data_IF_563476175505
#
_entry.id   IF_563476175505
#
_cell.length_a   1.000
_cell.length_b   1.000
_cell.length_c   1.000
_cell.angle_alpha   90.00
_cell.angle_beta   90.00
_cell.angle_gamma   90.00
#
_symmetry.space_group_name_H-M   'P 1'
#
loop_
_entity.id
_entity.type
_entity.pdbx_description
1 polymer ?
#
# COMPACT_ATOMS: atom_id res chain seq x y z
N UNK A 1 -27.22 23.39 -26.23
CA UNK A 1 -27.43 23.01 -24.94
C UNK A 1 -28.92 22.83 -24.73
N UNK A 2 -29.56 21.69 -23.73
CA UNK A 2 -30.96 21.66 -23.71
C UNK A 2 -31.23 22.89 -22.81
N UNK A 3 -32.54 23.90 -22.64
CA UNK A 3 -32.89 24.95 -21.29
C UNK A 3 -32.89 24.14 -20.06
N UNK A 4 -33.67 22.86 -20.22
CA UNK A 4 -33.61 21.84 -18.68
C UNK A 4 -32.25 21.98 -18.19
N UNK A 5 -31.20 21.61 -18.79
CA UNK A 5 -29.97 21.34 -18.09
C UNK A 5 -29.57 22.94 -17.91
N UNK A 6 -29.75 23.97 -18.33
CA UNK A 6 -29.25 25.23 -17.60
C UNK A 6 -30.32 25.43 -16.30
N UNK A 7 -31.55 25.13 -16.73
CA UNK A 7 -32.26 25.59 -15.44
C UNK A 7 -32.03 24.65 -13.94
N UNK A 8 -31.45 23.75 -14.41
CA UNK A 8 -31.29 22.37 -13.41
C UNK A 8 -29.71 23.21 -12.76
N UNK A 9 -28.81 23.47 -13.54
CA UNK A 9 -27.43 24.02 -13.26
C UNK A 9 -27.63 25.28 -12.06
N UNK A 10 -28.41 25.96 -12.76
CA UNK A 10 -28.70 27.51 -12.05
C UNK A 10 -29.00 27.06 -10.64
N UNK A 11 -30.39 26.15 -10.66
CA UNK A 11 -30.67 25.59 -9.08
C UNK A 11 -29.96 24.58 -7.96
N UNK A 12 -28.67 23.78 -8.56
CA UNK A 12 -28.08 23.31 -7.99
C UNK A 12 -26.62 24.59 -7.56
N UNK A 13 -26.80 25.32 -8.19
CA UNK A 13 -25.78 26.32 -7.55
C UNK A 13 -26.38 27.37 -6.47
N UNK A 14 -27.58 27.70 -7.10
CA UNK A 14 -28.21 28.31 -5.26
C UNK A 14 -28.72 27.16 -4.11
N UNK A 15 -28.63 25.67 -4.71
CA UNK A 15 -28.67 25.03 -3.38
C UNK A 15 -27.32 25.06 -3.00
N UNK A 16 -26.21 25.19 -3.48
CA UNK A 16 -24.76 25.47 -2.52
C UNK A 16 -25.34 26.97 -1.79
N UNK A 17 -24.98 28.04 -2.16
CA UNK A 17 -25.15 29.50 -1.84
C UNK A 17 -26.09 28.96 -0.56
N UNK A 18 -26.76 28.18 -0.56
CA UNK A 18 -28.02 28.26 0.84
C UNK A 18 -27.48 27.37 1.41
N UNK A 19 -26.78 26.44 1.27
CA UNK A 19 -26.17 25.32 2.66
C UNK A 19 -24.60 25.54 2.67
N UNK A 20 -23.58 26.15 2.27
CA UNK A 20 -22.51 26.61 2.43
C UNK A 20 -21.93 27.80 2.48
N UNK A 21 -21.98 28.37 4.04
CA UNK A 21 -21.47 29.82 4.27
C UNK A 21 -20.64 30.41 3.33
N UNK A 22 -19.51 30.12 2.67
CA UNK A 22 -18.54 30.13 2.43
C UNK A 22 -18.84 30.51 0.69
N UNK A 23 -19.62 30.25 0.19
CA UNK A 23 -20.30 30.34 -1.40
C UNK A 23 -21.14 31.77 -0.76
N UNK A 24 -21.76 31.82 -0.12
CA UNK A 24 -22.31 33.17 0.58
C UNK A 24 -21.12 33.95 0.46
N UNK A 25 -19.76 34.06 0.79
CA UNK A 25 -18.78 35.32 1.04
C UNK A 25 -17.93 35.75 -0.71
N UNK A 26 -18.01 34.47 -1.40
CA UNK A 26 -17.43 34.54 -2.75
C UNK A 26 -18.62 34.58 -3.95
N UNK A 27 -18.54 35.59 -4.50
CA UNK A 27 -19.88 35.20 -5.87
C UNK A 27 -19.31 34.07 -6.81
N UNK A 28 -20.58 33.39 -7.27
CA UNK A 28 -20.61 32.28 -7.80
C UNK A 28 -20.05 32.50 -9.24
N UNK A 29 -20.01 33.72 -9.59
CA UNK A 29 -19.13 34.26 -10.97
C UNK A 29 -17.46 34.04 -10.49
N UNK A 30 -16.96 34.05 -9.18
CA UNK A 30 -15.50 33.72 -8.87
C UNK A 30 -15.34 32.50 -8.57
N UNK A 31 -16.19 31.73 -8.39
CA UNK A 31 -15.95 30.46 -7.73
C UNK A 31 -15.97 29.11 -8.90
N UNK A 32 -17.10 29.65 -9.90
CA UNK A 32 -17.67 29.00 -11.52
C UNK A 32 -17.63 29.60 -12.26
N UNK A 33 -16.06 29.46 -12.96
CA UNK A 33 -15.86 30.71 -14.30
C UNK A 33 -16.20 29.48 -15.69
N UNK A 34 -17.63 29.59 -16.33
CA UNK A 34 -17.77 28.84 -17.15
C UNK A 34 -17.59 29.84 -18.74
N UNK A 35 -16.10 29.02 -18.68
CA UNK A 35 -15.39 29.61 -20.09
C UNK A 35 -16.17 29.24 -21.66
N UNK A 36 -16.89 28.27 -21.46
CA UNK A 36 -17.34 28.32 -22.93
C UNK A 36 -18.96 27.16 -22.53
N UNK A 37 -19.36 26.84 -23.34
CA UNK A 37 -21.14 26.29 -22.87
C UNK A 37 -21.29 25.11 -22.00
N UNK A 38 -19.92 24.68 -22.02
CA UNK A 38 -19.81 22.74 -21.96
C UNK A 38 -18.94 22.97 -20.53
N UNK A 39 -17.80 23.43 -20.38
CA UNK A 39 -17.01 23.28 -19.41
C UNK A 39 -16.76 24.36 -18.43
N UNK A 40 -16.81 24.17 -17.29
CA UNK A 40 -16.62 24.90 -15.89
C UNK A 40 -16.21 24.88 -15.21
N UNK A 41 -14.96 25.94 -15.14
CA UNK A 41 -13.64 25.52 -14.31
C UNK A 41 -13.85 26.04 -12.64
N UNK A 42 -13.42 24.91 -11.89
CA UNK A 42 -14.34 25.40 -10.32
C UNK A 42 -13.00 25.91 -9.89
N UNK A 43 -12.68 27.16 -9.10
CA UNK A 43 -11.56 27.59 -8.29
C UNK A 43 -12.05 27.68 -6.65
N UNK A 44 -12.10 26.30 -5.99
CA UNK A 44 -12.13 25.99 -4.24
C UNK A 44 -11.60 27.56 -3.55
N UNK A 45 -12.30 28.06 -2.65
CA UNK A 45 -12.06 29.18 -1.37
C UNK A 45 -10.91 29.12 -1.16
N UNK A 46 -9.75 29.64 -0.78
CA UNK A 46 -8.78 29.93 -0.88
C UNK A 46 -7.46 28.72 -1.59
N UNK A 47 -7.64 28.58 -2.86
CA UNK A 47 -6.81 27.74 -3.80
C UNK A 47 -6.09 28.76 -4.55
N UNK A 48 -5.11 28.37 -5.18
CA UNK A 48 -3.96 29.23 -6.22
C UNK A 48 -4.86 28.90 -7.48
N UNK A 49 -4.98 29.81 -7.92
CA UNK A 49 -5.35 29.96 -9.49
C UNK A 49 -4.69 28.79 -10.70
N UNK A 50 -4.05 28.19 -10.08
CA UNK A 50 -3.39 27.12 -11.20
C UNK A 50 -3.80 25.55 -10.84
N UNK A 51 -5.10 25.23 -9.67
CA UNK A 51 -5.51 24.22 -9.19
C UNK A 51 -6.61 24.03 -9.64
N UNK A 52 -7.59 24.45 -11.18
CA UNK A 52 -8.71 24.46 -11.48
C UNK A 52 -9.70 23.21 -11.68
N UNK A 53 -10.60 22.87 -11.23
CA UNK A 53 -11.30 21.72 -11.27
C UNK A 53 -12.08 21.60 -12.75
N UNK A 54 -11.64 21.07 -13.86
CA UNK A 54 -12.68 21.19 -15.06
C UNK A 54 -13.68 19.93 -15.03
N UNK A 55 -15.20 20.61 -15.10
CA UNK A 55 -15.64 19.75 -15.15
C UNK A 55 -17.02 20.53 -15.77
N UNK A 56 -17.85 19.87 -16.42
CA UNK A 56 -19.25 19.95 -17.52
C UNK A 56 -20.24 20.11 -16.10
N UNK A 57 -20.84 21.28 -17.37
CA UNK A 57 -22.43 21.30 -16.00
C UNK A 57 -23.16 20.19 -15.68
N UNK A 58 -23.43 19.44 -16.21
CA UNK A 58 -23.83 17.64 -15.67
C UNK A 58 -23.68 17.33 -15.07
N UNK A 59 -21.74 16.71 -15.02
CA UNK A 59 -20.96 16.36 -13.89
C UNK A 59 -21.12 17.18 -12.76
N UNK A 60 -21.35 18.77 -12.43
CA UNK A 60 -21.58 19.16 -11.55
C UNK A 60 -22.98 19.03 -10.75
N UNK A 61 -24.24 18.93 -11.71
CA UNK A 61 -25.21 18.51 -11.09
C UNK A 61 -25.21 16.97 -10.87
N UNK A 62 -24.89 16.23 -11.48
CA UNK A 62 -24.56 15.11 -10.70
C UNK A 62 -23.83 14.87 -9.00
N UNK A 63 -22.96 15.62 -9.54
CA UNK A 63 -21.94 15.99 -8.32
C UNK A 63 -22.64 16.21 -6.69
N UNK A 64 -23.35 17.20 -7.25
CA UNK A 64 -24.35 18.28 -5.79
C UNK A 64 -25.78 17.41 -5.29
N UNK A 65 -25.94 16.63 -6.51
CA UNK A 65 -26.87 16.04 -6.32
C UNK A 65 -26.35 14.25 -5.57
N UNK A 66 -25.05 14.28 -5.66
CA UNK A 66 -25.13 13.06 -4.58
C UNK A 66 -24.29 13.54 -3.10
N UNK A 67 -24.36 14.81 -3.64
CA UNK A 67 -23.63 15.51 -2.03
C UNK A 67 -25.02 15.72 -1.25
N UNK A 68 -26.28 15.85 -1.69
CA UNK A 68 -27.11 16.18 -1.08
C UNK A 68 -27.55 14.77 -0.60
N UNK A 69 -27.18 13.43 -1.08
CA UNK A 69 -27.49 12.21 -0.03
C UNK A 69 -26.06 11.52 0.43
N UNK A 70 -25.08 12.27 0.99
CA UNK A 70 -24.34 11.64 0.74
C UNK A 70 -24.06 10.99 2.42
N UNK A 71 -23.11 10.02 3.03
CA UNK A 71 -22.82 9.89 4.23
C UNK A 71 -21.76 9.87 4.69
N UNK A 72 -20.94 9.92 5.47
CA UNK A 72 -19.79 10.29 5.84
C UNK A 72 -19.37 9.38 7.25
N UNK A 73 -18.41 8.07 7.38
CA UNK A 73 -17.70 8.22 8.19
C UNK A 73 -16.49 8.74 8.12
N UNK A 74 -16.07 9.61 9.58
CA UNK A 74 -15.45 10.44 10.04
C UNK A 74 -13.74 9.83 10.51
N UNK A 75 -14.03 8.32 11.01
CA UNK A 75 -13.00 7.77 11.92
C UNK A 75 -12.59 6.92 10.50
N UNK A 76 -13.34 6.28 9.52
CA UNK A 76 -13.03 5.67 8.23
C UNK A 76 -12.59 6.48 7.24
N UNK A 77 -12.35 7.75 7.17
CA UNK A 77 -12.57 8.54 6.11
C UNK A 77 -13.10 7.98 4.76
N UNK A 78 -14.40 7.98 5.40
CA UNK A 78 -15.20 6.79 3.86
C UNK A 78 -16.75 7.63 3.65
N UNK A 79 -16.62 8.08 2.77
CA UNK A 79 -17.73 8.65 1.77
C UNK A 79 -18.36 8.06 1.15
N UNK A 80 -19.74 7.57 1.31
CA UNK A 80 -21.06 6.63 0.72
C UNK A 80 -21.49 8.06 -0.04
N UNK A 81 -21.84 7.56 -0.93
CA UNK A 81 -23.24 8.36 -2.03
C UNK A 81 -23.59 7.35 -2.67
N UNK A 82 -25.09 7.55 -3.57
CA UNK A 82 -25.66 6.56 -3.96
C UNK A 82 -25.09 5.83 -5.13
N UNK A 83 -24.09 5.82 -5.58
CA UNK A 83 -23.89 5.51 -6.19
C UNK A 83 -22.10 4.70 -6.71
N UNK A 84 -21.40 5.52 -5.19
CA UNK A 84 -20.03 4.69 -4.98
C UNK A 84 -19.47 4.89 -4.13
N UNK A 85 -18.52 4.10 -3.21
CA UNK A 85 -17.73 4.75 -1.62
C UNK A 85 -16.76 5.34 -1.96
N UNK A 86 -15.72 6.35 -1.36
CA UNK A 86 -14.88 7.24 -1.60
C UNK A 86 -14.06 7.04 -0.48
N UNK A 87 -12.99 6.84 -0.63
CA UNK A 87 -11.93 6.99 0.35
C UNK A 87 -10.83 8.02 -0.13
N UNK A 88 -10.32 8.96 1.49
CA UNK A 88 -9.09 9.88 0.99
C UNK A 88 -8.01 9.03 0.70
N UNK A 89 -6.79 9.29 -0.19
CA UNK A 89 -5.73 9.27 -0.48
C UNK A 89 -5.02 10.63 -0.52
N UNK A 90 -3.66 10.63 -0.03
CA UNK A 90 -2.98 11.34 -0.23
C UNK A 90 -1.32 10.52 -0.85
N UNK A 91 -0.74 11.16 -1.45
CA UNK A 91 0.84 11.02 -2.16
C UNK A 91 2.06 11.12 -1.02
N UNK A 92 2.78 10.15 -0.86
CA UNK A 92 4.36 10.69 -0.06
C UNK A 92 5.44 10.98 -0.54
N UNK A 93 5.29 10.47 -2.24
CA UNK A 93 6.78 10.78 -3.10
C UNK A 93 6.57 11.58 -4.00
N UNK A 94 7.55 12.07 -4.43
CA UNK A 94 7.29 13.15 -5.87
C UNK A 94 6.37 12.56 -6.99
N UNK A 95 6.81 11.09 -7.32
CA UNK A 95 6.11 10.32 -8.24
C UNK A 95 4.41 10.41 -8.17
N UNK A 96 4.31 10.06 -7.01
CA UNK A 96 2.69 10.49 -6.80
C UNK A 96 1.98 12.00 -6.59
N UNK A 97 2.74 12.82 -6.18
CA UNK A 97 2.32 14.27 -6.70
C UNK A 97 2.34 14.60 -8.60
N UNK A 98 3.37 13.88 -9.13
CA UNK A 98 3.32 13.90 -10.65
C UNK A 98 1.92 13.13 -11.45
N UNK A 99 1.64 12.22 -10.74
CA UNK A 99 0.85 11.04 -10.75
C UNK A 99 -0.77 12.45 -10.76
N UNK A 100 -0.99 12.86 -10.18
CA UNK A 100 -1.93 13.62 -9.33
C UNK A 100 -2.34 14.87 -10.54
N UNK A 101 -1.24 15.74 -10.50
CA UNK A 101 -1.04 16.75 -11.29
C UNK A 101 -1.62 16.63 -12.47
N UNK A 102 -0.72 15.06 -13.41
CA UNK A 102 -1.48 14.95 -14.56
C UNK A 102 -2.34 14.20 -14.95
N UNK A 103 -2.88 14.05 -13.41
CA UNK A 103 -4.04 13.28 -13.62
C UNK A 103 -4.14 11.76 -14.02
N UNK A 104 -3.51 11.27 -13.94
CA UNK A 104 -2.83 9.61 -14.91
C UNK A 104 -3.51 9.05 -14.62
N UNK A 105 -4.47 8.10 -15.30
CA UNK A 105 -5.59 7.29 -15.29
C UNK A 105 -5.23 5.64 -14.59
N UNK A 106 -5.52 5.50 -13.67
CA UNK A 106 -5.52 4.74 -12.61
C UNK A 106 -6.47 3.77 -11.78
N UNK A 107 -6.65 2.57 -12.49
CA UNK A 107 -7.82 1.75 -12.36
C UNK A 107 -7.37 -0.29 -12.07
N UNK A 108 -8.10 -0.78 -11.51
CA UNK A 108 -8.59 -1.69 -11.57
C UNK A 108 -9.61 -2.61 -10.84
N UNK A 109 -9.71 -3.75 -10.63
CA UNK A 109 -10.67 -4.43 -10.46
C UNK A 109 -10.28 -5.79 -9.43
N UNK A 110 -10.89 -5.76 -8.25
CA UNK A 110 -10.73 -6.32 -7.18
C UNK A 110 -12.25 -7.26 -6.99
N UNK A 111 -12.18 -8.22 -7.02
CA UNK A 111 -13.02 -9.46 -7.48
C UNK A 111 -14.37 -9.10 -8.52
N UNK A 112 -15.60 -8.75 -7.97
CA UNK A 112 -16.66 -8.14 -8.44
C UNK A 112 -16.33 -6.22 -8.38
N UNK A 113 -15.69 -5.48 -7.71
CA UNK A 113 -15.30 -4.49 -7.33
C UNK A 113 -14.91 -3.47 -8.12
N UNK A 114 -14.91 -2.40 -8.84
CA UNK A 114 -14.19 -1.66 -9.64
C UNK A 114 -13.57 -0.45 -8.93
N UNK A 115 -12.22 0.04 -8.71
CA UNK A 115 -11.41 0.31 -7.93
C UNK A 115 -10.60 1.64 -9.05
N UNK A 116 -10.63 2.71 -8.30
CA UNK A 116 -10.11 3.91 -9.38
C UNK A 116 -9.74 4.88 -8.52
N UNK A 117 -8.65 5.95 -8.62
CA UNK A 117 -8.09 7.32 -8.36
C UNK A 117 -9.60 7.84 -9.40
N UNK A 118 -10.42 8.97 -8.07
CA UNK A 118 -11.38 9.78 -9.51
C UNK A 118 -11.30 10.88 -8.99
N UNK A 119 -10.22 11.72 -10.35
CA UNK A 119 -9.69 13.43 -9.85
C UNK A 119 -11.18 13.82 -10.56
N UNK A 120 -12.54 13.45 -10.98
CA UNK A 120 -13.37 14.37 -11.15
C UNK A 120 -14.26 14.55 -10.03
N UNK A 121 -14.52 14.32 -8.87
CA UNK A 121 -14.82 13.63 -7.49
C UNK A 121 -13.90 14.86 -6.75
N UNK A 122 -12.92 15.05 -7.01
CA UNK A 122 -12.05 16.54 -6.26
C UNK A 122 -13.13 17.61 -6.08
N UNK A 123 -14.50 17.61 -6.73
CA UNK A 123 -15.19 18.80 -6.65
C UNK A 123 -16.15 18.22 -5.27
N UNK A 124 -16.76 17.27 -5.50
CA UNK A 124 -17.47 16.45 -4.81
C UNK A 124 -16.81 16.34 -2.88
N UNK A 125 -15.67 16.12 -3.01
CA UNK A 125 -14.74 16.22 -1.99
C UNK A 125 -14.53 17.44 -1.27
N UNK A 126 -14.36 18.94 -2.13
CA UNK A 126 -14.47 20.10 -1.65
C UNK A 126 -15.40 20.82 -1.07
N UNK A 127 -16.69 20.22 -1.44
CA UNK A 127 -18.01 20.87 -0.93
C UNK A 127 -18.15 19.75 0.10
N UNK A 128 -18.00 18.68 0.62
CA UNK A 128 -17.67 17.68 2.10
C UNK A 128 -16.59 18.78 2.58
N UNK A 129 -15.50 18.97 1.97
CA UNK A 129 -14.69 19.13 3.33
C UNK A 129 -15.19 20.84 3.75
N UNK A 130 -15.90 21.67 2.99
CA UNK A 130 -16.39 23.01 2.94
C UNK A 130 -17.53 22.77 3.99
N UNK A 131 -18.45 21.77 4.22
CA UNK A 131 -19.33 21.68 5.12
C UNK A 131 -19.12 20.97 6.32
N UNK A 132 -17.56 20.18 6.29
CA UNK A 132 -16.90 19.74 7.83
C UNK A 132 -16.66 20.76 8.42
N UNK A 133 -15.58 21.75 7.32
CA UNK A 133 -14.72 22.88 7.87
C UNK A 133 -13.41 22.68 7.96
N UNK A 134 -13.39 21.24 7.17
CA UNK A 134 -11.91 20.29 7.19
C UNK A 134 -11.06 20.97 6.15
N UNK A 135 -11.08 21.91 6.43
CA UNK A 135 -9.94 23.23 5.59
C UNK A 135 -9.01 23.86 6.72
N UNK A 136 -8.47 24.83 5.84
CA UNK A 136 -8.12 25.96 6.56
C UNK A 136 -7.66 27.51 5.67
N UNK A 137 -8.13 28.61 6.15
CA UNK A 137 -8.28 29.89 5.32
C UNK A 137 -7.05 30.44 4.84
N UNK A 138 -6.06 29.95 5.61
CA UNK A 138 -4.48 30.70 5.34
C UNK A 138 -3.54 29.74 4.98
N UNK A 139 -3.44 28.47 4.99
CA UNK A 139 -2.67 27.46 4.59
C UNK A 139 -3.33 26.27 3.95
N UNK A 140 -4.19 25.99 3.62
CA UNK A 140 -4.77 24.89 2.49
C UNK A 140 -6.68 24.68 2.47
N UNK A 141 -6.76 24.88 0.84
CA UNK A 141 -8.13 24.62 -0.12
C UNK A 141 -8.58 23.05 0.68
N UNK A 142 -9.74 23.90 0.26
CA UNK A 142 -10.53 21.95 0.89
C UNK A 142 -10.12 20.84 0.02
N UNK A 143 -9.29 21.14 -0.92
CA UNK A 143 -8.79 19.89 -1.84
C UNK A 143 -7.47 19.78 -2.09
N UNK A 144 -6.54 20.77 -1.09
CA UNK A 144 -5.27 20.34 -1.32
C UNK A 144 -4.57 19.36 -0.59
N UNK A 145 -3.94 18.60 -1.91
CA UNK A 145 -3.33 17.78 -2.10
C UNK A 145 -4.35 16.49 -1.82
N UNK A 146 -5.51 16.44 -1.60
CA UNK A 146 -6.49 15.34 -1.44
C UNK A 146 -6.91 14.65 -2.67
N UNK A 147 -6.96 13.16 -2.96
CA UNK A 147 -7.24 12.80 -3.97
C UNK A 147 -8.33 11.55 -3.11
N UNK A 148 -9.67 11.01 -4.04
CA UNK A 148 -10.16 9.89 -3.96
C UNK A 148 -9.89 9.06 -4.71
N UNK A 149 -9.40 7.68 -3.81
CA UNK A 149 -10.12 6.38 -4.08
C UNK A 149 -11.60 5.79 -4.38
N UNK A 150 -12.37 5.22 -5.49
CA UNK A 150 -13.76 5.31 -5.42
C UNK A 150 -13.55 3.72 -5.78
N UNK A 151 -14.71 3.06 -4.67
CA UNK A 151 -15.16 1.95 -4.95
C UNK A 151 -16.62 1.96 -5.91
N UNK A 152 -16.39 1.28 -7.09
CA UNK A 152 -17.54 1.52 -7.81
C UNK A 152 -18.31 -0.40 -7.37
N UNK A 153 -19.08 -0.74 -7.04
CA UNK A 153 -20.48 -1.76 -7.18
C UNK A 153 -21.19 -2.01 -8.34
N UNK A 154 -21.05 -3.45 -9.47
CA UNK A 154 -22.12 -3.59 -10.28
C UNK A 154 -23.52 -3.28 -9.48
N UNK A 155 -23.68 -3.80 -8.01
CA UNK A 155 -24.73 -3.42 -7.82
C UNK A 155 -24.81 -2.93 -6.39
N UNK A 156 -24.92 -1.70 -6.49
CA UNK A 156 -24.61 -0.91 -5.03
C UNK A 156 -25.47 -0.94 -3.79
N UNK A 157 -26.73 -1.77 -4.20
CA UNK A 157 -27.33 -2.36 -2.61
C UNK A 157 -26.66 -3.54 -2.48
N UNK A 158 -25.58 -4.03 -3.10
CA UNK A 158 -24.77 -5.53 -2.48
C UNK A 158 -23.26 -4.78 -2.43
N UNK A 159 -23.51 -3.71 -1.67
CA UNK A 159 -22.49 -3.26 -1.25
C UNK A 159 -21.52 -3.70 0.11
N UNK A 160 -20.32 -4.61 -0.09
CA UNK A 160 -19.72 -4.51 1.14
C UNK A 160 -19.58 -4.52 1.85
N UNK A 161 -19.43 -5.26 3.05
CA UNK A 161 -18.94 -4.56 4.35
C UNK A 161 -17.49 -3.64 4.64
N UNK A 162 -17.57 -3.07 5.55
CA UNK A 162 -16.09 -2.20 5.77
C UNK A 162 -14.65 -2.85 5.91
N UNK A 163 -14.81 -3.85 6.38
CA UNK A 163 -13.84 -5.18 6.39
C UNK A 163 -13.22 -5.04 4.44
N UNK A 164 -14.24 -5.54 3.82
CA UNK A 164 -13.83 -6.03 2.57
C UNK A 164 -13.41 -5.09 2.00
N UNK A 165 -13.85 -3.81 1.96
CA UNK A 165 -13.83 -2.36 1.15
C UNK A 165 -12.26 -2.04 1.58
N UNK A 166 -11.46 -1.94 3.14
CA UNK A 166 -10.31 -1.92 2.92
C UNK A 166 -9.55 -3.22 2.78
N UNK A 167 -9.83 -4.32 2.71
CA UNK A 167 -9.12 -5.21 1.95
C UNK A 167 -8.83 -4.87 0.28
N UNK A 168 -9.71 -4.66 -0.12
CA UNK A 168 -10.09 -4.31 -1.46
C UNK A 168 -9.09 -2.85 -1.90
N UNK A 169 -8.83 -1.79 -1.30
CA UNK A 169 -8.28 -0.85 -1.07
C UNK A 169 -6.56 -0.86 -0.49
N UNK A 170 -6.28 -2.15 0.89
CA UNK A 170 -4.54 -2.38 0.65
C UNK A 170 -4.58 -3.05 -0.59
N UNK A 171 -5.37 -4.10 -0.87
CA UNK A 171 -4.59 -4.84 -2.17
C UNK A 171 -4.23 -3.98 -3.43
N UNK A 172 -5.10 -3.24 -3.72
CA UNK A 172 -4.69 -1.78 -4.57
C UNK A 172 -3.17 -0.55 -4.29
N UNK A 173 -3.69 -0.06 -3.23
CA UNK A 173 -2.36 0.30 -2.79
C UNK A 173 -1.00 -0.43 -2.77
N UNK A 174 -0.95 -1.60 -2.05
CA UNK A 174 -0.01 -2.58 -2.27
C UNK A 174 0.77 -2.53 -3.60
N UNK A 175 -0.06 -2.99 -4.33
CA UNK A 175 0.19 -3.00 -6.20
C UNK A 175 0.57 -2.24 -6.63
N UNK A 176 -0.31 -1.12 -6.37
CA UNK A 176 0.47 0.42 -6.66
C UNK A 176 1.91 0.62 -6.55
N UNK A 177 1.76 0.47 -5.20
CA UNK A 177 3.08 0.31 -4.50
C UNK A 177 4.26 -0.46 -4.91
N UNK A 178 4.17 -2.04 -5.35
CA UNK A 178 5.10 -2.69 -5.69
C UNK A 178 5.45 -2.71 -7.21
N UNK A 179 4.73 -1.98 -8.05
CA UNK A 179 4.35 -2.45 -9.30
C UNK A 179 4.84 -1.14 -10.28
N UNK A 180 5.30 0.04 -9.20
CA UNK A 180 5.45 1.78 -9.93
C UNK A 180 6.25 2.29 -8.84
N UNK A 181 6.06 1.83 -7.74
CA UNK A 181 6.52 2.66 -6.19
C UNK A 181 6.28 3.86 -5.74
N UNK A 182 4.85 3.87 -5.85
CA UNK A 182 3.75 4.67 -5.64
C UNK A 182 3.15 4.61 -3.96
N UNK A 183 3.98 5.22 -3.53
CA UNK A 183 3.55 5.39 -2.06
C UNK A 183 2.38 6.25 -1.64
N UNK A 184 1.01 5.73 -1.87
CA UNK A 184 -0.01 6.02 -1.27
C UNK A 184 -0.56 5.65 0.25
N UNK A 185 -1.29 6.76 0.39
CA UNK A 185 -1.62 6.35 2.02
C UNK A 185 -3.37 6.55 2.08
N UNK A 186 -3.72 6.15 2.87
CA UNK A 186 -5.45 6.38 3.30
C UNK A 186 -4.85 7.57 4.01
N UNK A 187 -5.84 8.47 3.88
CA UNK A 187 -5.90 10.11 5.05
C UNK A 187 -7.01 10.12 6.10
N UNK A 188 -6.85 10.27 6.91
CA UNK A 188 -8.00 10.46 7.66
C UNK A 188 -8.49 12.08 7.76
N UNK A 189 -9.54 12.30 8.13
CA UNK A 189 -9.98 13.72 8.20
C UNK A 189 -9.69 14.68 9.33
N UNK A 190 -9.16 13.85 10.48
CA UNK A 190 -8.52 14.28 11.77
C UNK A 190 -7.07 14.41 11.28
N UNK A 191 -6.35 13.99 10.50
CA UNK A 191 -4.92 14.28 10.03
C UNK A 191 -4.36 15.70 9.52
N UNK A 192 -4.24 16.33 10.69
CA UNK A 192 -4.15 18.09 10.14
C UNK A 192 -2.90 18.31 11.66
N UNK A 193 -1.33 18.34 10.77
CA UNK A 193 -0.32 18.96 10.65
C UNK A 193 0.01 18.66 9.86
N UNK A 194 0.97 19.41 9.01
CA UNK A 194 1.81 19.99 8.16
C UNK A 194 2.87 20.16 8.83
N UNK A 195 3.78 19.11 8.58
CA UNK A 195 5.54 19.61 8.82
C UNK A 195 5.65 19.67 7.51
N UNK A 196 5.48 21.50 7.06
CA UNK A 196 6.73 22.10 6.49
C UNK A 196 7.95 21.06 6.27
N UNK A 197 7.83 20.48 5.24
CA UNK A 197 9.51 19.52 5.00
C UNK A 197 10.01 20.36 3.41
N UNK A 198 11.17 20.62 4.55
CA UNK A 198 11.70 21.39 3.34
C UNK A 198 12.61 21.25 2.61
N UNK A 199 12.86 20.07 3.04
CA UNK A 199 13.33 18.97 1.71
C UNK A 199 12.64 18.78 -0.04
N UNK A 200 11.10 18.81 0.67
CA UNK A 200 10.24 18.53 -1.05
C UNK A 200 10.47 19.94 -1.95
N UNK A 201 11.21 20.73 -1.38
CA UNK A 201 10.68 22.44 -1.75
C UNK A 201 11.95 22.04 -2.87
N UNK A 202 13.32 21.54 -2.09
CA UNK A 202 14.60 21.44 -3.17
C UNK A 202 14.46 20.49 -4.13
N UNK A 203 13.62 19.78 -4.03
CA UNK A 203 13.28 18.86 -5.32
C UNK A 203 12.19 19.25 -6.19
N UNK A 204 11.59 20.48 -6.37
CA UNK A 204 10.60 20.71 -7.15
C UNK A 204 11.45 22.21 -7.74
N UNK A 205 12.56 22.07 -7.80
CA UNK A 205 13.51 22.72 -8.66
C UNK A 205 14.04 22.27 -10.26
N UNK A 206 14.04 20.77 -9.86
CA UNK A 206 14.18 20.03 -10.63
C UNK A 206 13.63 19.65 -11.67
N UNK A 207 13.54 20.94 -13.05
CA UNK A 207 12.13 20.62 -14.14
C UNK A 207 12.89 19.60 -15.21
N UNK A 208 12.94 18.06 -14.60
CA UNK A 208 12.91 16.94 -15.08
C UNK A 208 11.95 16.38 -15.36
N UNK A 209 10.68 17.01 -16.10
CA UNK A 209 9.46 16.36 -16.79
C UNK A 209 9.70 15.31 -17.78
N UNK A 210 9.94 14.08 -16.55
CA UNK A 210 9.71 12.85 -17.92
C UNK A 210 8.39 12.78 -17.68
N UNK A 211 7.83 12.47 -19.54
CA UNK A 211 6.42 12.14 -19.70
C UNK A 211 6.08 10.74 -19.14
N UNK A 212 5.32 10.78 -18.45
CA UNK A 212 4.72 9.55 -18.04
C UNK A 212 3.60 9.05 -18.67
N UNK A 213 3.63 7.94 -18.60
CA UNK A 213 2.37 7.60 -19.92
C UNK A 213 0.81 8.14 -19.01
N UNK A 214 0.07 8.31 -20.07
CA UNK A 214 -1.62 8.91 -19.36
C UNK A 214 -2.30 7.47 -18.88
N UNK A 215 -1.63 6.95 -19.05
CA UNK A 215 -2.37 5.10 -18.17
C UNK A 215 -1.34 4.19 -17.97
N UNK A 216 -1.69 4.02 -16.14
CA UNK A 216 -0.87 3.08 -15.59
C UNK A 216 -1.30 2.13 -15.37
N UNK A 217 -0.67 0.74 -15.50
CA UNK A 217 -1.19 -0.30 -15.70
C UNK A 217 -1.13 -1.10 -14.62
N UNK A 218 -1.80 -1.91 -13.52
CA UNK A 218 -1.54 -2.32 -12.89
C UNK A 218 -1.31 -4.04 -13.23
N UNK A 219 -0.87 -5.02 -12.18
CA UNK A 219 -1.16 -5.99 -12.33
C UNK A 219 -2.63 -6.47 -11.99
N UNK A 220 -2.43 -7.64 -12.42
CA UNK A 220 -3.76 -8.24 -11.64
C UNK A 220 -3.80 -8.01 -9.71
N UNK A 221 -4.81 -7.59 -9.52
CA UNK A 221 -4.85 -7.47 -7.56
C UNK A 221 -5.01 -8.86 -7.30
N UNK A 222 -3.77 -9.17 -6.57
CA UNK A 222 -3.69 -10.27 -5.32
C UNK A 222 -4.39 -10.04 -4.24
N UNK A 223 -5.43 -11.56 -3.98
CA UNK A 223 -6.25 -11.63 -2.37
C UNK A 223 -5.37 -10.38 -1.50
N UNK A 224 -6.14 -9.59 -0.85
CA UNK A 224 -5.58 -9.33 0.22
C UNK A 224 -5.11 -10.28 1.37
N UNK A 225 -4.14 -9.77 1.99
CA UNK A 225 -3.43 -10.33 3.48
C UNK A 225 -2.87 -8.93 4.32
N UNK A 226 -2.99 -9.65 5.39
CA UNK A 226 -2.48 -8.53 6.75
C UNK A 226 -0.92 -8.22 6.83
N UNK A 227 -0.37 -8.56 5.57
CA UNK A 227 1.03 -8.18 5.45
C UNK A 227 1.20 -7.11 4.53
N UNK A 228 0.22 -7.24 3.72
CA UNK A 228 0.29 -5.60 3.03
C UNK A 228 -0.11 -4.81 3.78
N UNK A 229 -1.03 -4.42 4.07
CA UNK A 229 -0.87 -3.34 5.30
C UNK A 229 -0.06 -3.33 6.24
N UNK A 230 0.67 -4.28 6.67
CA UNK A 230 2.51 -4.21 7.34
C UNK A 230 3.25 -3.57 6.53
N UNK A 231 3.31 -4.11 5.76
CA UNK A 231 4.41 -3.16 4.25
C UNK A 231 3.81 -1.87 4.19
N UNK A 232 2.65 -1.30 3.99
CA UNK A 232 2.51 0.19 3.49
C UNK A 232 2.61 1.07 4.64
N UNK A 233 2.30 -0.14 5.89
CA UNK A 233 2.22 0.97 6.95
C UNK A 233 3.92 1.16 7.11
N UNK A 234 5.15 0.29 6.96
CA UNK A 234 6.22 0.16 7.16
C UNK A 234 6.70 1.47 6.48
N UNK A 235 6.13 2.00 5.09
CA UNK A 235 6.60 2.99 4.25
C UNK A 235 6.32 4.33 4.77
N UNK A 236 5.37 4.21 5.61
CA UNK A 236 5.64 5.87 6.66
C UNK A 236 6.24 6.05 7.62
N UNK A 237 7.00 5.03 7.85
CA UNK A 237 8.18 5.23 8.84
C UNK A 237 9.74 6.41 8.25
N UNK A 238 9.72 6.89 8.94
CA UNK A 238 10.91 7.72 9.11
C UNK A 238 12.13 7.14 9.99
N UNK A 239 12.30 6.80 10.66
CA UNK A 239 13.17 6.52 11.68
C UNK A 239 13.61 5.40 10.86
N UNK A 240 14.45 5.04 10.66
CA UNK A 240 15.36 4.18 9.68
C UNK A 240 15.38 2.79 10.62
N UNK A 241 15.45 2.53 12.15
CA UNK A 241 15.83 1.38 12.75
C UNK A 241 13.81 1.18 12.77
N UNK A 242 13.17 1.97 13.11
CA UNK A 242 11.79 1.07 13.52
C UNK A 242 10.87 1.29 12.06
N UNK A 243 11.78 1.42 11.02
CA UNK A 243 11.17 1.05 9.27
C UNK A 243 11.88 -0.81 9.23
N UNK A 244 13.28 -0.58 9.51
CA UNK A 244 13.65 -1.99 9.77
C UNK A 244 12.75 -3.24 10.66
N UNK A 245 12.74 -2.65 11.85
CA UNK A 245 12.18 -3.55 12.90
C UNK A 245 10.57 -3.85 12.15
N UNK A 246 9.89 -3.01 11.37
CA UNK A 246 8.58 -2.68 10.87
C UNK A 246 8.73 -3.98 9.97
N UNK A 247 9.04 -3.82 8.87
CA UNK A 247 9.70 -4.98 7.81
C UNK A 247 9.87 -6.14 7.87
N UNK A 248 10.65 -6.33 9.16
CA UNK A 248 11.63 -7.73 9.92
C UNK A 248 10.46 -8.28 9.90
N UNK A 249 9.35 -7.58 10.93
CA UNK A 249 8.02 -7.83 11.43
C UNK A 249 7.35 -9.30 10.31
N UNK A 250 7.20 -8.50 9.43
CA UNK A 250 6.66 -9.23 8.15
C UNK A 250 7.04 -10.49 7.32
N UNK A 251 8.74 -10.53 7.70
CA UNK A 251 9.19 -11.87 7.57
C UNK A 251 8.80 -12.75 8.79
N UNK A 252 8.83 -12.36 10.38
CA UNK A 252 8.12 -13.13 10.89
C UNK A 252 6.94 -13.57 11.03
N UNK A 253 6.10 -12.60 10.60
CA UNK A 253 4.85 -12.73 10.54
C UNK A 253 4.34 -14.30 9.45
N UNK A 254 5.07 -13.81 8.08
CA UNK A 254 5.22 -15.07 7.23
C UNK A 254 5.97 -16.54 7.34
N UNK A 255 6.75 -16.50 8.22
CA UNK A 255 7.86 -17.40 8.70
C UNK A 255 7.17 -18.60 9.33
N UNK A 256 6.29 -18.55 10.01
CA UNK A 256 5.25 -19.53 10.97
C UNK A 256 4.39 -20.55 9.65
N UNK A 257 4.23 -19.95 8.95
CA UNK A 257 3.72 -20.29 7.49
C UNK A 257 4.35 -20.80 6.79
N UNK A 258 5.68 -20.70 6.60
CA UNK A 258 6.76 -21.07 5.95
C UNK A 258 7.54 -22.78 6.37
N UNK A 259 7.11 -22.60 7.56
CA UNK A 259 7.69 -23.57 8.10
C UNK A 259 6.58 -24.53 8.35
N UNK A 260 5.47 -24.02 8.13
CA UNK A 260 4.44 -25.23 8.05
C UNK A 260 3.73 -26.14 6.54
N UNK A 261 4.13 -25.06 5.69
CA UNK A 261 4.33 -25.47 4.56
C UNK A 261 5.74 -26.69 4.00
N UNK A 262 6.62 -26.17 4.62
CA UNK A 262 7.91 -27.32 4.26
C UNK A 262 7.50 -28.44 5.15
N UNK A 263 7.19 -28.53 6.39
CA UNK A 263 7.44 -29.28 7.19
C UNK A 263 5.76 -30.68 6.40
N UNK A 264 4.44 -29.95 5.68
CA UNK A 264 3.47 -30.46 5.33
C UNK A 264 3.71 -31.29 3.91
N UNK A 265 5.25 -30.26 3.19
CA UNK A 265 5.42 -31.32 2.28
C UNK A 265 6.33 -32.48 2.18
N UNK A 266 6.85 -32.51 3.87
CA UNK A 266 8.17 -33.52 3.93
C UNK A 266 7.03 -34.28 4.38
N UNK A 267 6.29 -34.39 5.14
CA UNK A 267 5.25 -35.18 6.09
C UNK A 267 4.30 -35.59 4.39
N UNK A 268 4.03 -34.69 3.55
CA UNK A 268 3.13 -35.71 2.16
C UNK A 268 4.32 -36.59 1.78
N UNK A 269 5.63 -36.19 1.71
CA UNK A 269 6.12 -37.20 0.90
C UNK A 269 6.22 -38.32 1.31
N UNK A 270 6.51 -38.40 3.07
CA UNK A 270 6.54 -39.82 3.48
C UNK A 270 5.30 -40.52 3.49
N UNK A 271 4.21 -39.97 3.70
CA UNK A 271 2.96 -40.86 3.43
C UNK A 271 2.48 -41.32 2.52
N UNK A 272 3.07 -40.50 0.67
CA UNK A 272 3.07 -41.23 -0.56
C UNK A 272 3.88 -42.26 -0.63
N UNK A 273 4.68 -42.74 0.00
CA UNK A 273 5.99 -44.05 0.53
C UNK A 273 5.05 -45.11 0.36
N UNK A 274 4.55 -46.34 -0.32
CA UNK A 274 4.14 -47.51 0.16
C UNK A 274 4.64 -48.47 1.49
N UNK A 275 5.18 -47.78 2.39
CA UNK A 275 5.51 -47.89 3.77
C UNK A 275 4.67 -47.26 4.57
N UNK A 276 3.94 -46.22 4.22
CA UNK A 276 2.56 -45.66 4.47
C UNK A 276 1.42 -46.73 4.84
N UNK A 277 1.32 -47.54 3.78
CA UNK A 277 0.26 -48.70 4.29
C UNK A 277 0.52 -49.89 4.93
N UNK A 278 2.01 -50.16 5.46
CA UNK A 278 1.97 -51.21 6.13
C UNK A 278 3.51 -50.65 6.82
N UNK A 279 2.92 -50.04 7.50
CA UNK A 279 4.48 -49.08 8.46
C UNK A 279 5.39 -49.76 9.53
N UNK A 280 6.29 -50.05 9.00
CA UNK A 280 8.06 -50.19 9.63
C UNK A 280 8.19 -49.48 10.95
N UNK A 281 8.80 -50.09 12.18
CA UNK A 281 9.46 -49.22 12.84
C UNK A 281 10.37 -48.40 12.32
N UNK A 282 11.42 -48.64 11.21
CA UNK A 282 11.99 -47.22 10.79
C UNK A 282 10.96 -45.95 10.33
N UNK A 283 9.96 -46.54 9.22
CA UNK A 283 9.15 -45.35 9.02
C UNK A 283 8.24 -44.50 10.03
N UNK A 284 7.84 -45.15 10.98
CA UNK A 284 7.36 -44.55 12.36
C UNK A 284 8.27 -43.71 13.19
N UNK A 285 9.27 -44.26 12.98
CA UNK A 285 10.53 -43.77 13.69
C UNK A 285 11.05 -42.25 12.88
N UNK A 286 11.12 -42.25 11.56
CA UNK A 286 11.11 -41.41 10.66
C UNK A 286 10.20 -40.09 10.65
N UNK A 287 8.84 -40.75 10.73
CA UNK A 287 7.93 -39.54 11.22
C UNK A 287 7.94 -38.77 12.41
N UNK A 288 8.85 -39.47 13.50
CA UNK A 288 9.19 -38.83 14.74
C UNK A 288 9.71 -37.66 14.77
N UNK A 289 10.93 -38.15 13.99
CA UNK A 289 12.02 -37.20 13.52
C UNK A 289 11.71 -36.17 12.84
N UNK A 290 10.62 -36.32 11.69
CA UNK A 290 10.22 -35.27 11.57
C UNK A 290 9.72 -34.30 12.06
N UNK A 291 8.49 -34.51 13.11
CA UNK A 291 8.05 -33.72 14.79
C UNK A 291 9.06 -33.14 15.07
N UNK A 292 10.20 -33.87 15.57
CA UNK A 292 11.22 -32.91 16.58
C UNK A 292 12.11 -31.85 15.31
N UNK A 293 12.41 -32.58 14.23
CA UNK A 293 12.67 -31.04 13.52
C UNK A 293 12.25 -30.43 13.33
N UNK A 294 10.46 -30.44 13.25
CA UNK A 294 9.59 -28.94 13.15
C UNK A 294 9.99 -28.71 14.52
N UNK A 295 10.03 -28.86 15.84
CA UNK A 295 10.17 -27.70 16.86
C UNK A 295 11.48 -27.36 16.87
N UNK A 296 12.69 -27.90 16.45
CA UNK A 296 13.82 -27.81 16.38
C UNK A 296 14.16 -26.26 15.31
N UNK A 297 13.02 -26.07 14.12
CA UNK A 297 13.16 -25.38 13.21
C UNK A 297 12.40 -24.11 13.71
N UNK A 298 11.61 -24.24 14.94
CA UNK A 298 10.76 -22.54 15.41
C UNK A 298 11.22 -21.59 15.78
N UNK A 299 13.07 -22.35 16.07
CA UNK A 299 13.91 -20.51 17.00
C UNK A 299 13.65 -19.80 15.84
N UNK A 300 13.64 -18.55 15.98
CA UNK A 300 13.39 -17.27 15.52
C UNK A 300 14.30 -17.50 13.93
N UNK A 301 16.00 -17.27 14.38
CA UNK A 301 16.82 -17.73 13.28
C UNK A 301 16.99 -18.45 12.15
N UNK A 302 16.12 -19.91 12.48
CA UNK A 302 15.51 -20.99 11.61
C UNK A 302 14.82 -20.34 10.87
N UNK A 303 13.65 -19.90 11.43
CA UNK A 303 12.26 -19.55 10.86
C UNK A 303 12.31 -18.46 10.01
N UNK A 304 13.50 -17.17 9.79
CA UNK A 304 13.82 -16.26 8.86
C UNK A 304 14.57 -16.93 7.67
N UNK A 305 15.06 -18.09 8.08
CA UNK A 305 15.96 -18.84 7.14
C UNK A 305 14.80 -19.67 6.18
N UNK A 306 14.31 -20.43 6.54
CA UNK A 306 12.88 -20.93 6.04
C UNK A 306 12.20 -20.33 5.27
N UNK A 307 12.07 -19.20 5.84
CA UNK A 307 11.26 -17.99 4.99
C UNK A 307 11.41 -17.66 3.39
N UNK A 308 13.04 -17.42 3.68
CA UNK A 308 13.80 -16.75 2.08
C UNK A 308 13.84 -17.51 1.71
N UNK A 309 14.09 -19.31 2.01
CA UNK A 309 13.92 -20.34 1.32
C UNK A 309 12.93 -20.59 0.08
N UNK A 310 11.93 -20.41 1.35
CA UNK A 310 10.98 -20.72 0.35
C UNK A 310 10.36 -19.95 -0.70
N UNK A 311 10.54 -18.25 -0.21
CA UNK A 311 9.52 -17.03 -0.60
C UNK A 311 10.02 -16.24 -1.87
N UNK A 312 11.59 -16.45 -1.42
CA UNK A 312 12.86 -15.67 -2.25
C UNK A 312 13.46 -16.17 -2.98
N UNK A 313 13.75 -15.75 -4.24
CA UNK A 313 14.76 -15.90 -5.49
C UNK A 313 15.50 -14.82 -4.78
N UNK A 314 17.27 -15.11 -3.91
CA UNK A 314 18.37 -14.12 -3.53
C UNK A 314 18.97 -13.51 -4.45
N UNK A 315 18.49 -14.20 -6.07
CA UNK A 315 20.07 -13.91 -6.87
C UNK A 315 18.81 -12.15 -7.80
N UNK A 316 17.50 -12.79 -8.00
CA UNK A 316 16.47 -11.42 -7.93
C UNK A 316 16.84 -10.50 -7.52
N UNK A 317 17.42 -10.17 -5.76
CA UNK A 317 17.26 -9.18 -5.05
C UNK A 317 18.85 -8.93 -4.66
N UNK A 318 20.03 -9.58 -5.06
CA UNK A 318 21.01 -9.28 -5.18
C UNK A 318 21.67 -8.15 -5.60
N UNK A 319 21.17 -7.34 -6.11
CA UNK A 319 21.52 -5.74 -6.40
C UNK A 319 21.17 -5.37 -5.75
N UNK A 320 20.51 -4.91 -4.95
CA UNK A 320 19.98 -4.18 -3.42
C UNK A 320 20.60 -4.97 -2.07
N UNK A 321 21.82 -5.45 -2.43
CA UNK A 321 22.39 -6.32 -0.85
C UNK A 321 23.26 -5.02 -0.66
N UNK A 322 23.40 -4.75 0.38
CA UNK A 322 24.17 -3.47 0.98
C UNK A 322 25.48 -3.97 0.94
N UNK A 323 26.42 -3.24 0.95
CA UNK A 323 28.03 -4.09 0.69
C UNK A 323 28.71 -4.61 1.58
N UNK A 324 27.62 -4.59 3.04
CA UNK A 324 28.31 -5.19 4.10
C UNK A 324 27.73 -6.52 3.69
N UNK A 325 26.96 -7.23 3.24
CA UNK A 325 26.84 -8.16 2.86
C UNK A 325 27.11 -9.23 1.38
N UNK A 326 27.46 -8.26 0.72
CA UNK A 326 28.41 -8.71 -0.06
C UNK A 326 29.81 -8.81 0.34
N UNK A 327 30.60 -8.17 1.02
CA UNK A 327 31.57 -8.78 2.33
C UNK A 327 31.04 -9.74 2.57
N UNK A 328 30.60 -10.00 3.57
CA UNK A 328 30.22 -11.23 4.16
C UNK A 328 30.05 -12.52 3.06
N UNK A 329 29.68 -12.01 2.01
CA UNK A 329 29.98 -13.30 0.22
C UNK A 329 31.14 -13.04 0.13
N UNK A 330 32.30 -12.34 0.57
CA UNK A 330 32.81 -12.30 -0.59
C UNK A 330 33.98 -13.65 -0.91
N UNK A 331 34.81 -13.59 -1.77
CA UNK A 331 35.15 -15.01 -2.37
C UNK A 331 33.63 -16.01 -3.01
N UNK A 332 32.96 -15.98 -2.64
CA UNK A 332 31.10 -16.45 -3.54
C UNK A 332 30.99 -15.59 -4.58
N UNK A 333 31.30 -16.72 -5.63
CA UNK A 333 30.72 -16.60 -7.28
C UNK A 333 29.74 -16.86 -7.12
N UNK A 334 28.02 -16.33 -6.68
CA UNK A 334 26.33 -17.64 -6.89
C UNK A 334 26.20 -16.70 -8.12
N UNK A 335 25.52 -17.68 -8.22
CA UNK A 335 24.73 -17.34 -10.17
C UNK A 335 23.50 -18.19 -9.73
N UNK A 336 22.74 -18.77 -10.92
CA UNK A 336 21.79 -19.99 -10.96
C UNK A 336 22.45 -21.05 -11.29
N UNK A 337 23.32 -21.15 -11.62
CA UNK A 337 24.27 -22.66 -12.13
C UNK A 337 25.46 -23.11 -10.50
N UNK A 338 25.13 -22.31 -9.25
CA UNK A 338 26.04 -22.57 -8.45
C UNK A 338 25.00 -23.70 -7.65
N UNK A 339 26.14 -24.77 -6.86
CA UNK A 339 25.96 -25.72 -6.14
C UNK A 339 24.80 -25.61 -5.28
N UNK A 340 24.01 -26.37 -4.64
CA UNK A 340 22.84 -25.72 -3.62
C UNK A 340 23.60 -25.72 -2.30
N UNK A 341 24.97 -26.18 -1.66
CA UNK A 341 25.86 -25.69 -0.72
C UNK A 341 26.09 -24.24 -0.92
N UNK A 342 26.52 -23.47 -1.72
CA UNK A 342 26.64 -22.15 -2.53
C UNK A 342 25.90 -21.48 -1.48
N UNK A 343 24.26 -21.90 -2.54
CA UNK A 343 22.83 -21.27 -2.22
C UNK A 343 22.65 -20.83 -0.87
N UNK A 344 22.86 -22.29 -0.08
CA UNK A 344 22.74 -22.66 1.34
C UNK A 344 23.44 -21.96 2.01
N UNK A 345 24.48 -21.49 1.84
CA UNK A 345 25.07 -20.43 2.51
C UNK A 345 24.86 -19.21 2.26
N UNK A 346 24.36 -19.06 0.79
CA UNK A 346 23.98 -17.22 0.97
C UNK A 346 22.85 -17.08 1.69
N UNK A 347 22.04 -18.06 1.90
CA UNK A 347 20.33 -17.80 2.49
C UNK A 347 20.89 -18.04 3.75
N UNK A 348 21.74 -18.69 4.81
CA UNK A 348 22.35 -18.67 6.27
C UNK A 348 23.02 -17.32 6.53
N UNK A 349 24.14 -16.70 5.72
CA UNK A 349 24.40 -15.59 5.93
C UNK A 349 23.59 -14.45 5.89
N UNK A 350 22.41 -14.16 4.89
CA UNK A 350 21.47 -13.47 4.97
C UNK A 350 20.82 -13.55 6.26
N UNK A 351 19.72 -15.03 6.44
CA UNK A 351 19.07 -15.05 7.24
C UNK A 351 20.16 -14.28 8.69
N UNK A 352 20.91 -14.55 9.31
CA UNK A 352 21.89 -14.38 10.27
C UNK A 352 21.70 -12.89 10.39
N UNK A 353 22.32 -12.38 9.19
CA UNK A 353 22.47 -10.80 9.10
C UNK A 353 21.24 -9.87 9.89
N UNK A 354 19.63 -10.82 9.23
CA UNK A 354 18.77 -10.01 9.28
C UNK A 354 18.37 -10.06 10.67
N UNK A 355 18.64 -11.18 11.32
CA UNK A 355 18.29 -11.58 12.63
C UNK A 355 19.31 -10.97 13.60
N UNK A 356 20.32 -10.97 13.42
CA UNK A 356 21.33 -10.49 14.26
C UNK A 356 21.19 -8.98 14.67
N UNK A 357 20.65 -8.35 13.08
CA UNK A 357 20.34 -6.92 12.87
C UNK A 357 19.15 -6.33 13.65
N UNK A 358 18.25 -7.31 13.50
CA UNK A 358 17.25 -6.69 14.48
C UNK A 358 16.81 -6.74 15.91
N UNK A 359 18.44 -8.07 16.68
CA UNK A 359 18.39 -8.08 17.68
C UNK A 359 19.12 -7.67 18.36
N UNK A 360 20.33 -6.71 17.44
CA UNK A 360 20.90 -5.82 18.34
C UNK A 360 19.72 -4.18 18.38
N UNK A 361 18.85 -3.88 16.97
CA UNK A 361 17.75 -2.86 17.02
C UNK A 361 16.97 -2.95 18.57
N UNK A 362 16.04 -4.42 19.10
CA UNK A 362 15.41 -4.69 19.61
C UNK A 362 15.71 -4.71 21.04
N UNK A 363 17.14 -4.96 20.96
CA UNK A 363 17.69 -4.78 22.64
C UNK A 363 18.84 -3.98 22.29
N UNK A 364 18.87 -2.84 22.62
CA UNK A 364 19.61 -1.63 23.23
C UNK A 364 19.62 -1.67 24.42
N UNK A 365 19.99 -2.93 25.30
CA UNK A 365 20.34 -2.96 26.70
C UNK A 365 21.94 -3.00 26.69
N UNK A 366 22.27 -2.82 27.72
CA UNK A 366 23.55 -2.50 28.15
C UNK A 366 24.47 -3.88 27.91
N UNK A 367 23.76 -5.45 27.32
CA UNK A 367 24.45 -6.61 27.71
C UNK A 367 24.16 -7.41 26.60
N UNK A 368 23.84 -6.52 25.38
CA UNK A 368 23.93 -7.03 23.65
C UNK A 368 25.49 -7.20 24.02
N UNK A 369 25.30 -8.50 23.29
CA UNK A 369 26.45 -8.97 22.57
C UNK A 369 26.55 -9.07 21.17
N UNK A 370 27.13 -8.75 20.39
CA UNK A 370 27.70 -8.59 18.84
C UNK A 370 27.95 -9.69 18.66
N UNK A 371 27.59 -10.12 17.50
CA UNK A 371 27.98 -11.73 16.61
C UNK A 371 28.59 -11.29 15.58
N UNK A 372 28.91 -10.04 15.63
CA UNK A 372 29.71 -9.60 13.81
C UNK A 372 28.69 -9.67 12.31
N UNK A 373 27.42 -10.04 12.97
CA UNK A 373 26.36 -10.35 11.78
C UNK A 373 25.41 -9.34 11.70
N UNK A 374 25.32 -8.20 12.65
CA UNK A 374 24.57 -6.97 12.25
C UNK A 374 25.05 -5.99 11.81
N UNK A 375 24.16 -5.44 11.04
CA UNK A 375 24.12 -4.50 9.98
C UNK A 375 25.14 -3.06 10.36
N UNK A 376 25.89 -2.62 10.01
CA UNK A 376 26.14 -1.19 10.46
C UNK A 376 25.46 -0.04 10.14
N UNK A 377 25.56 0.90 11.39
CA UNK A 377 24.01 2.01 10.80
C UNK A 377 24.13 2.52 9.65
N UNK A 378 25.54 3.15 8.98
CA UNK A 378 25.38 3.65 7.74
C UNK A 378 25.17 3.14 6.46
N UNK A 379 24.67 1.77 6.94
CA UNK A 379 24.27 0.45 5.94
C UNK A 379 22.81 0.17 6.16
N UNK A 380 22.11 0.89 6.75
CA UNK A 380 20.92 0.26 7.44
C UNK A 380 19.85 0.67 6.48
N UNK A 381 19.92 1.74 5.82
CA UNK A 381 18.98 1.88 4.45
C UNK A 381 18.90 1.23 3.30
N UNK A 382 19.81 0.87 3.05
CA UNK A 382 20.40 0.00 2.09
C UNK A 382 19.62 -1.49 2.31
N UNK A 383 20.07 -1.75 3.74
CA UNK A 383 19.41 -3.10 4.58
C UNK A 383 18.12 -2.90 4.26
N UNK A 384 17.36 -1.49 4.60
CA UNK A 384 15.66 -1.58 4.47
C UNK A 384 15.11 -2.00 3.04
N UNK A 385 16.25 -1.28 2.26
CA UNK A 385 15.41 -0.94 0.63
C UNK A 385 15.82 -2.82 0.52
N UNK A 386 16.42 -3.75 0.88
CA UNK A 386 16.79 -5.00 0.57
C UNK A 386 15.40 -6.01 1.50
N UNK A 387 15.54 -5.70 2.55
CA UNK A 387 14.56 -5.95 3.53
C UNK A 387 13.07 -5.89 2.91
N UNK A 388 12.88 -4.81 2.24
CA UNK A 388 11.48 -4.56 1.68
C UNK A 388 10.94 -5.12 0.44
N UNK A 389 12.32 -5.42 -0.61
CA UNK A 389 12.25 -6.00 -1.73
C UNK A 389 12.46 -7.68 -1.17
N UNK A 390 12.67 -7.91 0.09
CA UNK A 390 12.32 -9.55 0.55
C UNK A 390 11.11 -9.65 0.72
N UNK A 391 10.27 -8.79 1.57
CA UNK A 391 9.28 -8.57 2.09
C UNK A 391 7.81 -8.46 1.01
N UNK A 392 8.00 -7.99 0.18
CA UNK A 392 7.36 -8.00 -0.97
C UNK A 392 7.17 -9.03 -1.70
N UNK A 393 8.56 -9.64 -2.32
CA UNK A 393 8.41 -11.03 -2.92
C UNK A 393 7.46 -12.19 -1.76
N UNK A 394 8.30 -12.30 -0.11
CA UNK A 394 7.14 -12.83 0.28
C UNK A 394 5.66 -12.88 0.48
N UNK A 395 5.23 -11.53 0.47
CA UNK A 395 3.75 -11.53 0.78
C UNK A 395 3.02 -11.43 -1.16
N UNK A 396 4.02 -11.46 -1.95
CA UNK A 396 3.46 -12.07 -3.53
C UNK A 396 3.21 -13.99 -3.19
N UNK A 397 4.11 -14.51 -2.81
CA UNK A 397 4.38 -16.02 -2.48
C UNK A 397 3.63 -16.58 -1.48
N UNK A 398 3.30 -15.91 -0.08
CA UNK A 398 2.19 -16.24 0.50
C UNK A 398 0.45 -16.25 -0.39
N UNK A 399 0.29 -14.72 -1.04
CA UNK A 399 -0.72 -14.92 -1.55
C UNK A 399 -0.76 -16.21 -3.27
N UNK A 400 -0.07 -16.54 -3.61
CA UNK A 400 0.32 -17.89 -4.30
C UNK A 400 -0.38 -19.07 -3.63
N UNK A 401 -0.15 -19.34 -2.71
CA UNK A 401 -0.59 -20.14 -1.85
C UNK A 401 -1.80 -20.86 -1.72
N UNK A 402 -2.38 -22.49 -2.03
CA UNK A 402 -3.13 -22.52 -1.65
C UNK A 402 -3.97 -22.52 -0.69
N UNK A 403 -5.15 -22.29 -0.56
CA UNK A 403 -6.13 -21.73 0.41
C UNK A 403 -5.92 -22.82 1.92
N UNK A 404 -5.75 -24.54 1.36
CA UNK A 404 -5.35 -25.02 2.66
C UNK A 404 -3.93 -24.90 3.98
N UNK A 405 -2.92 -24.07 2.52
CA UNK A 405 -1.69 -23.83 3.05
C UNK A 405 -1.86 -22.28 3.78
N UNK A 406 -2.85 -21.90 3.40
CA UNK A 406 -3.00 -20.71 4.87
C UNK A 406 -3.35 -20.76 5.81
N UNK A 407 -2.48 -19.67 6.34
CA UNK A 407 -3.19 -19.89 7.86
C UNK A 407 -4.46 -18.96 7.61
N UNK A 408 -5.58 -19.38 7.76
CA UNK A 408 -6.87 -18.65 8.52
C UNK A 408 -6.54 -18.26 9.81
N UNK A 409 -6.39 -17.14 10.28
CA UNK A 409 -6.56 -16.59 11.56
C UNK A 409 -8.55 -16.54 11.04
N UNK A 410 -8.71 -17.34 11.92
CA UNK A 410 -10.52 -18.25 12.00
C UNK A 410 -10.55 -17.22 13.55
N UNK A 411 -11.16 -15.79 12.73
CA UNK A 411 -11.24 -14.73 13.82
C UNK A 411 -12.87 -14.72 13.82
#
# INVERSE_FOLDING_TARGET
MSKKTKTRFEKSIQYLEETLPEFQRYKPEDVFDVRNDSEVHILFPYEHDDEDIILTKQEIIEQIEEFKAYKIDIDESRIETPNAIYFLISGHSFQANVIFSQQIKIESKYKNVDIKIDYKKRFLLGLISLKLSAYDEDYQSPIYERNLLSLKYPNFLNKQNLTLEKEAINSFLFNLYCDNQLNLNLMSYESYMFKYDEELQELEDEDDSEEIDSELKLKPLIEYDDGMKMLLSAQTIFDTNFKYLSLYKILEHYSSTALKVDAYEELAKKLDSPKSLNPDSRYLNSILELATSFELRKRDKELIKIVLKKSVDLMDVKELFPLFIEDKLSGLTINYASKKSEIDKLVNTVAEILYSTRNQLAHAKANFTETGYECPSDQLDSLNSFTEAVAIRIIRWYARLPYHMKEKNVS
#
